data_IF_172738708249
#
_entry.id   IF_172738708249
#
_cell.length_a   1.000
_cell.length_b   1.000
_cell.length_c   1.000
_cell.angle_alpha   90.00
_cell.angle_beta   90.00
_cell.angle_gamma   90.00
#
_symmetry.space_group_name_H-M   'P 1'
#
loop_
_entity.id
_entity.type
_entity.pdbx_description
1 polymer ?
#
# COMPACT_ATOMS: atom_id res chain seq x y z
N UNK A 1 -9.00 23.04 -0.99
CA UNK A 1 -8.22 22.79 -0.64
C UNK A 1 -7.64 21.61 -1.99
N UNK A 2 -7.42 21.53 -3.00
CA UNK A 2 -6.55 20.72 -3.87
C UNK A 2 -6.08 19.42 -3.22
N UNK A 3 -7.05 18.68 -2.78
CA UNK A 3 -6.60 17.42 -2.14
C UNK A 3 -5.86 16.17 -2.84
N UNK A 4 -6.44 16.14 -3.88
CA UNK A 4 -5.71 15.24 -5.51
C UNK A 4 -4.16 15.17 -5.36
N UNK A 5 -3.28 16.11 -5.34
CA UNK A 5 -1.97 16.05 -5.55
C UNK A 5 -1.34 15.19 -3.87
N UNK A 6 -1.97 15.69 -3.11
CA UNK A 6 -1.53 15.00 -1.94
C UNK A 6 -2.11 13.67 -1.85
N UNK A 7 -3.26 12.76 -2.14
CA UNK A 7 -3.87 11.46 -2.41
C UNK A 7 -2.55 10.99 -3.62
N UNK A 8 -2.04 11.88 -4.66
CA UNK A 8 -1.13 10.91 -5.69
C UNK A 8 -0.07 10.87 -4.43
N UNK A 9 0.77 11.37 -3.92
CA UNK A 9 1.93 11.43 -3.52
C UNK A 9 2.16 10.58 -2.15
N UNK A 10 0.75 10.40 -1.11
CA UNK A 10 0.54 9.12 -0.26
C UNK A 10 0.52 8.10 -0.52
N UNK A 11 0.01 7.91 -2.11
CA UNK A 11 -0.30 6.73 -2.78
C UNK A 11 0.28 6.02 -3.28
N UNK A 12 1.62 6.95 -3.99
CA UNK A 12 2.73 6.35 -4.14
C UNK A 12 4.14 5.77 -3.37
N UNK A 13 3.44 6.61 -2.12
CA UNK A 13 4.47 6.32 -0.71
C UNK A 13 4.06 4.81 -0.23
N UNK A 14 2.28 4.94 -0.30
CA UNK A 14 2.07 3.43 0.05
C UNK A 14 2.47 2.21 -0.53
N UNK A 15 2.90 2.63 -1.96
CA UNK A 15 2.80 1.24 -2.59
C UNK A 15 4.43 1.53 -2.84
N UNK A 16 5.54 2.28 -2.69
CA UNK A 16 6.71 1.96 -2.62
C UNK A 16 7.22 1.13 -1.37
N UNK A 17 6.60 1.52 0.24
CA UNK A 17 6.58 0.74 1.53
C UNK A 17 6.00 -0.14 1.31
N UNK A 18 4.70 -0.58 1.01
CA UNK A 18 4.52 -2.07 0.66
C UNK A 18 5.11 -2.91 -0.09
N UNK A 19 5.18 -2.81 -1.58
CA UNK A 19 6.83 -3.34 -1.98
C UNK A 19 7.99 -3.38 -0.81
N UNK A 20 8.28 -2.64 -0.14
CA UNK A 20 9.46 -2.84 0.65
C UNK A 20 9.31 -3.83 1.62
N UNK A 21 8.39 -3.49 2.44
CA UNK A 21 7.94 -4.36 3.53
C UNK A 21 7.18 -5.86 3.03
N UNK A 22 7.27 -6.14 2.08
CA UNK A 22 6.51 -7.34 1.06
C UNK A 22 8.31 -8.32 0.87
N UNK A 23 9.01 -7.29 0.34
CA UNK A 23 10.01 -7.90 -0.25
C UNK A 23 11.09 -8.50 1.14
N UNK A 24 10.81 -7.50 2.24
CA UNK A 24 11.49 -7.95 3.41
C UNK A 24 11.10 -9.26 4.03
N UNK A 25 9.46 -8.90 4.15
CA UNK A 25 8.56 -10.37 5.05
C UNK A 25 9.40 -11.58 3.83
N UNK A 26 8.96 -11.66 2.84
CA UNK A 26 9.58 -12.88 2.24
C UNK A 26 11.07 -12.96 1.95
N UNK A 27 12.45 -12.30 2.47
CA UNK A 27 13.59 -12.16 2.03
C UNK A 27 13.49 -12.52 3.79
N UNK A 28 13.19 -12.06 4.39
CA UNK A 28 13.65 -12.83 6.41
C UNK A 28 11.96 -13.20 6.95
N UNK A 29 11.81 -14.55 6.58
CA UNK A 29 10.48 -14.51 6.85
C UNK A 29 10.79 -14.79 8.54
N UNK A 30 9.28 -14.03 9.23
CA UNK A 30 9.32 -14.72 10.77
C UNK A 30 8.96 -16.21 10.79
N UNK A 31 10.15 -16.91 11.85
CA UNK A 31 9.84 -18.07 12.25
C UNK A 31 8.27 -18.18 12.87
N UNK A 32 7.56 -17.19 13.72
CA UNK A 32 5.94 -17.25 13.82
C UNK A 32 5.20 -16.78 12.57
N UNK A 33 4.59 -18.10 12.35
CA UNK A 33 3.20 -17.99 11.14
C UNK A 33 2.30 -16.90 10.78
N UNK A 34 1.52 -16.67 12.55
CA UNK A 34 0.96 -15.83 12.47
C UNK A 34 1.49 -14.46 12.50
N UNK A 35 2.90 -14.01 12.73
CA UNK A 35 3.19 -12.71 12.39
C UNK A 35 3.82 -12.99 11.06
N UNK A 36 4.40 -13.92 10.15
CA UNK A 36 4.47 -13.82 8.78
C UNK A 36 2.93 -13.32 8.35
N UNK A 37 1.64 -13.94 8.44
CA UNK A 37 0.74 -13.87 7.42
C UNK A 37 0.25 -12.02 8.09
N UNK A 38 0.38 -11.66 8.83
CA UNK A 38 0.20 -10.74 9.33
C UNK A 38 0.90 -9.47 8.50
N UNK A 39 2.23 -9.95 8.26
CA UNK A 39 2.75 -8.78 7.84
C UNK A 39 3.23 -8.61 6.23
N UNK A 40 2.98 -10.32 5.41
CA UNK A 40 2.41 -10.62 4.37
C UNK A 40 0.90 -9.23 3.80
N UNK A 41 -0.18 -9.85 4.93
CA UNK A 41 -1.50 -9.16 4.88
C UNK A 41 -1.32 -7.97 4.62
N UNK A 42 -0.74 -7.20 5.67
CA UNK A 42 -0.49 -5.57 5.78
C UNK A 42 0.17 -5.38 4.71
N UNK A 43 1.35 -6.02 4.08
CA UNK A 43 2.22 -5.02 2.64
C UNK A 43 1.78 -5.33 1.85
N UNK A 44 0.50 -6.41 1.68
CA UNK A 44 -0.24 -6.53 0.00
C UNK A 44 -1.21 -5.75 0.15
N UNK A 45 -1.83 -5.33 1.34
CA UNK A 45 -3.20 -4.06 1.46
C UNK A 45 -2.79 -2.90 1.51
N UNK A 46 -1.01 -2.79 1.04
CA UNK A 46 -0.50 -1.57 1.93
C UNK A 46 -0.46 -1.12 -0.06
N UNK A 47 -0.23 -2.19 -1.07
CA UNK A 47 0.58 -2.24 -1.83
C UNK A 47 -1.20 -2.14 -2.71
N UNK A 48 -2.30 -2.28 -2.43
CA UNK A 48 -3.54 -2.92 -2.74
C UNK A 48 -4.16 -0.96 -2.91
N UNK A 49 -3.89 -0.68 -1.35
CA UNK A 49 -4.86 0.58 -1.37
C UNK A 49 -3.83 1.16 -2.46
N UNK A 50 -2.77 1.55 -1.92
CA UNK A 50 -1.62 2.31 -2.64
C UNK A 50 -2.28 2.50 -4.48
N UNK A 51 -2.93 1.58 -4.77
CA UNK A 51 -3.30 1.55 -6.52
C UNK A 51 -4.48 1.66 -6.62
N UNK A 52 -5.40 1.71 -5.67
CA UNK A 52 -6.68 1.79 -5.87
C UNK A 52 -6.89 3.06 -5.08
N UNK A 53 -6.31 3.97 -3.92
CA UNK A 53 -6.66 5.25 -4.29
C UNK A 53 -6.64 6.71 -5.10
N UNK A 54 -5.64 6.43 -6.13
CA UNK A 54 -6.12 7.21 -7.19
C UNK A 54 -6.60 7.20 -7.86
N UNK A 55 -6.98 5.82 -8.32
CA UNK A 55 -7.96 5.28 -9.38
C UNK A 55 -9.66 5.51 -8.67
N UNK A 56 -9.54 5.42 -7.63
CA UNK A 56 -10.96 6.13 -6.60
C UNK A 56 -11.22 6.89 -6.59
N UNK A 57 -10.05 8.19 -6.48
CA UNK A 57 -10.36 9.61 -6.39
C UNK A 57 -10.42 10.54 -7.59
N UNK A 58 -10.08 9.63 -8.70
CA UNK A 58 -10.08 9.55 -10.41
C UNK A 58 -11.45 9.52 -10.78
N UNK A 59 -12.21 8.27 -10.46
CA UNK A 59 -13.44 8.09 -10.47
C UNK A 59 -14.26 9.04 -9.72
N UNK A 60 -14.16 9.54 -8.31
CA UNK A 60 -15.40 10.56 -7.96
C UNK A 60 -15.45 11.78 -7.93
N UNK A 61 -13.88 12.05 -8.27
CA UNK A 61 -13.78 13.51 -7.91
C UNK A 61 -13.82 14.03 -9.70
N UNK A 62 -14.09 13.31 -10.11
CA UNK A 62 -14.53 13.76 -12.03
C UNK A 62 -15.99 13.73 -12.05
N UNK A 63 -16.35 14.80 -11.24
CA UNK A 63 -17.29 15.91 -11.63
C UNK A 63 -17.01 17.38 -12.22
#
# INVERSE_FOLDING_TARGET
MNTKPLVYVLSVVAVVLGLLFLISTLSAPSLDPVIFARDLVTSVLAVALGILAPILIRRFTSE
#
